data_IF_311168563281
#
_entry.id   IF_311168563281
#
_cell.length_a   1.000
_cell.length_b   1.000
_cell.length_c   1.000
_cell.angle_alpha   90.00
_cell.angle_beta   90.00
_cell.angle_gamma   90.00
#
_symmetry.space_group_name_H-M   'P 1'
#
loop_
_entity.id
_entity.type
_entity.pdbx_description
1 polymer ?
#
# COMPACT_ATOMS: atom_id res chain seq x y z
N UNK A 1 21.74 -26.79 0.36
CA UNK A 1 19.79 -27.07 -0.26
C UNK A 1 19.05 -27.59 1.03
N UNK A 2 17.95 -26.79 0.85
CA UNK A 2 17.43 -27.54 2.06
C UNK A 2 16.97 -28.48 1.04
N UNK A 3 16.79 -29.98 2.06
CA UNK A 3 16.14 -31.22 1.49
C UNK A 3 14.68 -31.08 1.56
N UNK A 4 13.59 -31.17 0.82
CA UNK A 4 12.58 -31.81 0.99
C UNK A 4 12.91 -33.41 1.29
N UNK A 5 11.53 -33.07 2.30
CA UNK A 5 11.32 -34.62 2.83
C UNK A 5 10.28 -34.81 2.85
N UNK A 6 9.26 -35.82 1.73
CA UNK A 6 8.11 -36.23 1.51
C UNK A 6 7.71 -36.87 2.36
N UNK A 7 6.95 -36.50 3.37
CA UNK A 7 5.96 -37.71 4.33
C UNK A 7 5.00 -38.40 3.85
N UNK A 8 3.93 -39.21 3.95
CA UNK A 8 2.62 -39.82 3.83
C UNK A 8 2.47 -39.32 4.54
N UNK A 9 1.26 -38.26 4.32
CA UNK A 9 0.23 -37.12 5.78
C UNK A 9 -0.81 -38.52 6.18
N UNK A 10 -0.31 -38.73 7.69
CA UNK A 10 -0.85 -39.14 8.28
C UNK A 10 -1.80 -38.90 9.57
N UNK A 11 -2.13 -37.18 9.42
CA UNK A 11 -3.26 -36.64 10.24
C UNK A 11 -2.67 -36.27 11.11
N UNK A 12 -0.99 -36.22 11.91
CA UNK A 12 -0.78 -36.47 13.44
C UNK A 12 -0.41 -35.12 13.25
N UNK A 13 0.65 -34.46 12.25
CA UNK A 13 0.69 -33.49 11.49
C UNK A 13 -0.20 -32.42 11.77
N UNK A 14 0.02 -31.16 12.89
CA UNK A 14 -0.84 -30.46 13.10
C UNK A 14 -0.79 -29.10 11.98
N UNK A 15 -1.53 -28.73 11.36
CA UNK A 15 -1.46 -27.82 10.23
C UNK A 15 -0.81 -26.70 10.35
N UNK A 16 0.07 -26.18 9.75
CA UNK A 16 0.88 -25.15 9.91
C UNK A 16 0.31 -24.06 9.81
N UNK A 17 0.78 -22.70 10.67
CA UNK A 17 0.00 -21.10 10.62
C UNK A 17 0.89 -20.96 8.73
N UNK A 18 1.96 -21.35 8.82
CA UNK A 18 2.80 -20.89 7.61
C UNK A 18 2.55 -22.38 6.63
N UNK A 19 1.73 -23.11 6.60
CA UNK A 19 1.17 -24.03 5.54
C UNK A 19 -0.07 -23.21 5.11
N UNK A 20 -0.71 -22.41 5.89
CA UNK A 20 -2.04 -21.91 5.36
C UNK A 20 -1.65 -20.93 4.57
N UNK A 21 -0.61 -20.04 4.46
CA UNK A 21 -0.01 -18.56 4.02
C UNK A 21 0.52 -19.05 2.63
N UNK A 22 1.11 -20.60 2.50
CA UNK A 22 1.35 -21.46 1.40
C UNK A 22 0.32 -22.02 0.41
N UNK A 23 -0.53 -22.62 1.30
CA UNK A 23 -2.02 -22.60 0.57
C UNK A 23 -2.62 -21.41 -0.14
N UNK A 24 -2.73 -20.40 0.52
CA UNK A 24 -3.15 -19.11 0.14
C UNK A 24 -2.46 -18.39 -1.15
N UNK A 25 -1.25 -18.71 -1.33
CA UNK A 25 -0.36 -18.16 -1.97
C UNK A 25 -0.49 -18.89 -3.57
N UNK A 26 -1.20 -20.22 -3.23
CA UNK A 26 -0.87 -21.01 -4.19
C UNK A 26 -2.62 -20.80 -4.95
N UNK A 27 -3.68 -20.94 -3.96
CA UNK A 27 -5.16 -20.03 -4.57
C UNK A 27 -5.04 -18.98 -4.84
N UNK A 28 -3.73 -18.04 -4.53
CA UNK A 28 -3.46 -16.17 -4.97
C UNK A 28 -3.31 -16.67 -6.52
N UNK A 29 -2.50 -17.51 -7.14
CA UNK A 29 -2.18 -17.89 -8.24
C UNK A 29 -3.34 -17.83 -9.75
N UNK A 30 -4.40 -18.81 -8.60
CA UNK A 30 -5.49 -19.31 -9.48
C UNK A 30 -6.38 -17.88 -9.27
N UNK A 31 -6.59 -16.97 -8.32
CA UNK A 31 -7.51 -15.81 -7.98
C UNK A 31 -6.71 -14.72 -9.48
N UNK A 32 -5.50 -14.63 -9.63
CA UNK A 32 -5.10 -13.66 -10.49
C UNK A 32 -5.41 -13.70 -12.13
N UNK A 33 -5.82 -15.57 -12.12
CA UNK A 33 -6.35 -15.70 -13.17
C UNK A 33 -7.82 -15.66 -13.91
N UNK A 34 -8.10 -16.13 -12.72
CA UNK A 34 -9.85 -16.37 -12.76
C UNK A 34 -10.27 -15.38 -12.07
N UNK A 35 -10.33 -14.83 -11.32
CA UNK A 35 -10.93 -14.07 -10.12
C UNK A 35 -11.38 -15.02 -9.24
N UNK A 36 -12.63 -14.37 -8.34
CA UNK A 36 -13.34 -14.44 -7.19
C UNK A 36 -14.36 -15.80 -7.46
N UNK A 37 -14.41 -16.43 -8.92
CA UNK A 37 -15.27 -17.66 -9.17
C UNK A 37 -14.35 -18.51 -8.54
N UNK A 38 -13.28 -18.43 -8.69
CA UNK A 38 -12.21 -19.68 -7.57
C UNK A 38 -12.67 -19.92 -6.17
N UNK A 39 -13.57 -18.84 -5.85
CA UNK A 39 -13.55 -19.27 -4.13
C UNK A 39 -15.10 -19.91 -4.50
N UNK A 40 -16.08 -20.44 -5.00
CA UNK A 40 -17.03 -20.66 -5.04
C UNK A 40 -16.82 -22.77 -4.81
N UNK A 41 -15.40 -22.78 -5.21
CA UNK A 41 -14.90 -24.18 -4.73
C UNK A 41 -14.51 -24.11 -3.46
N UNK A 42 -14.31 -22.92 -2.60
CA UNK A 42 -13.36 -23.35 -1.07
C UNK A 42 -15.00 -23.96 -0.51
N UNK A 43 -16.37 -24.09 -1.10
CA UNK A 43 -17.34 -24.75 -0.36
C UNK A 43 -17.15 -26.19 -0.14
N UNK A 44 -16.50 -26.79 -1.60
CA UNK A 44 -16.42 -28.18 -1.75
C UNK A 44 -15.24 -28.82 -0.71
N UNK A 45 -14.04 -27.59 -0.64
CA UNK A 45 -12.82 -28.07 0.53
C UNK A 45 -13.68 -28.06 1.48
N UNK A 46 -14.46 -27.19 2.19
CA UNK A 46 -14.40 -27.02 3.38
C UNK A 46 -15.08 -28.71 4.09
N UNK A 47 -16.41 -29.18 2.97
CA UNK A 47 -16.39 -30.40 3.06
C UNK A 47 -15.20 -31.41 2.94
N UNK A 48 -14.10 -31.43 2.59
CA UNK A 48 -12.98 -32.42 2.30
C UNK A 48 -12.17 -31.76 2.89
N UNK A 49 -11.93 -30.36 4.11
CA UNK A 49 -10.90 -30.20 4.53
C UNK A 49 -11.22 -28.68 5.28
N UNK A 50 -11.75 -29.14 6.42
CA UNK A 50 -12.66 -28.17 7.18
C UNK A 50 -11.43 -27.43 7.64
N UNK A 51 -10.28 -28.45 8.39
CA UNK A 51 -9.49 -27.63 9.40
C UNK A 51 -8.30 -26.58 8.63
N UNK A 52 -8.24 -26.73 7.00
CA UNK A 52 -8.08 -25.67 5.92
C UNK A 52 -8.14 -24.56 6.20
N UNK A 53 -9.80 -24.15 5.75
CA UNK A 53 -10.81 -23.09 5.62
C UNK A 53 -10.50 -22.61 6.94
N UNK A 54 -10.94 -23.04 8.23
CA UNK A 54 -10.70 -22.32 9.41
C UNK A 54 -9.41 -22.00 9.72
N UNK A 55 -7.99 -22.22 9.24
CA UNK A 55 -7.24 -21.91 9.18
C UNK A 55 -6.34 -20.24 8.23
N UNK A 56 -7.31 -20.61 7.24
CA UNK A 56 -7.77 -19.13 6.17
C UNK A 56 -8.37 -18.56 6.79
N UNK A 57 -9.34 -18.31 7.34
CA UNK A 57 -10.07 -17.36 8.40
C UNK A 57 -9.39 -17.12 9.40
N UNK A 58 -8.85 -18.09 9.96
CA UNK A 58 -8.19 -17.44 11.12
C UNK A 58 -7.00 -16.72 10.81
N UNK A 59 -6.29 -16.92 9.90
CA UNK A 59 -5.22 -15.90 9.28
C UNK A 59 -5.68 -14.80 8.41
N UNK A 60 -7.01 -14.59 8.60
CA UNK A 60 -7.87 -13.60 7.71
C UNK A 60 -7.03 -12.91 6.62
N UNK A 61 -7.40 -14.03 5.68
CA UNK A 61 -7.14 -14.34 4.41
C UNK A 61 -8.30 -14.01 3.17
N UNK A 62 -9.33 -14.93 3.58
CA UNK A 62 -10.51 -15.12 3.14
C UNK A 62 -11.51 -14.51 4.29
N UNK A 63 -12.58 -14.50 4.43
CA UNK A 63 -13.95 -14.69 5.21
C UNK A 63 -15.32 -15.07 4.38
N UNK A 64 -16.02 -15.69 5.41
CA UNK A 64 -17.32 -16.17 4.76
C UNK A 64 -18.62 -15.13 5.56
N UNK A 65 -19.60 -15.07 4.53
CA UNK A 65 -20.55 -13.83 4.95
C UNK A 65 -21.55 -14.80 5.47
N UNK A 66 -22.75 -14.25 5.87
CA UNK A 66 -23.79 -14.63 6.29
C UNK A 66 -24.94 -15.68 5.33
N UNK A 67 -24.33 -15.63 4.28
CA UNK A 67 -24.97 -16.52 3.47
C UNK A 67 -24.24 -18.27 3.18
N UNK A 68 -23.24 -18.17 3.75
CA UNK A 68 -22.13 -19.11 3.80
C UNK A 68 -20.94 -18.71 2.49
N UNK A 69 -21.00 -17.41 1.95
CA UNK A 69 -20.82 -17.24 0.76
C UNK A 69 -19.18 -16.92 1.21
N UNK A 70 -17.86 -16.92 0.74
CA UNK A 70 -16.36 -16.94 0.66
C UNK A 70 -16.05 -15.41 0.06
N UNK A 71 -15.50 -14.82 0.84
CA UNK A 71 -14.95 -13.57 0.13
C UNK A 71 -13.37 -13.27 0.37
N UNK A 72 -12.54 -12.78 -0.55
CA UNK A 72 -11.21 -11.99 -0.32
C UNK A 72 -11.39 -11.05 1.00
N UNK A 73 -10.39 -11.09 2.19
CA UNK A 73 -10.01 -10.31 2.75
C UNK A 73 -9.50 -9.04 2.40
N UNK A 74 -9.38 -7.93 3.02
CA UNK A 74 -8.29 -6.79 2.65
C UNK A 74 -6.86 -7.29 2.92
N UNK A 75 -6.72 -8.04 3.80
CA UNK A 75 -5.23 -8.56 4.16
C UNK A 75 -4.86 -9.86 3.38
N UNK A 76 -5.93 -10.69 2.68
CA UNK A 76 -5.67 -11.40 1.61
C UNK A 76 -5.21 -10.90 0.46
N UNK A 77 -6.29 -9.68 0.16
CA UNK A 77 -5.96 -8.96 -1.14
C UNK A 77 -4.69 -8.83 -1.33
N UNK A 78 -3.94 -7.98 0.25
CA UNK A 78 -2.73 -6.89 -0.54
C UNK A 78 -1.68 -8.47 -0.43
N UNK A 79 -2.38 -9.53 -0.17
CA UNK A 79 -0.81 -10.74 -0.30
C UNK A 79 -0.87 -11.04 -1.17
N UNK A 80 -2.20 -10.91 -2.15
CA UNK A 80 -2.04 -11.41 -3.64
C UNK A 80 -1.46 -10.34 -4.20
N UNK A 81 -1.60 -9.13 -3.80
CA UNK A 81 -1.22 -7.92 -4.75
C UNK A 81 0.71 -7.84 -4.20
N UNK A 82 1.37 -8.32 -3.02
CA UNK A 82 2.55 -8.37 -2.91
C UNK A 82 2.91 -9.09 -3.76
N UNK A 83 2.12 -10.68 -3.72
CA UNK A 83 2.67 -12.24 -4.90
C UNK A 83 3.35 -11.24 -6.48
N UNK A 84 2.25 -10.83 -6.81
CA UNK A 84 2.57 -10.35 -8.07
C UNK A 84 3.57 -9.43 -8.23
N UNK A 85 3.48 -8.80 -7.52
CA UNK A 85 4.71 -7.38 -7.57
C UNK A 85 5.91 -8.69 -7.69
N UNK A 86 6.30 -9.01 -6.27
CA UNK A 86 7.31 -10.43 -6.11
C UNK A 86 7.84 -10.98 -7.70
N UNK A 87 6.31 -11.86 -8.12
CA UNK A 87 6.71 -12.72 -8.96
C UNK A 87 7.39 -11.70 -10.74
N UNK A 88 6.49 -10.12 -10.98
CA UNK A 88 7.18 -9.37 -11.47
C UNK A 88 8.61 -9.12 -11.48
N UNK A 89 9.66 -8.93 -10.32
CA UNK A 89 10.84 -8.78 -10.14
C UNK A 89 11.57 -10.11 -10.36
N UNK A 90 10.86 -11.30 -9.90
CA UNK A 90 11.87 -12.44 -10.14
C UNK A 90 12.33 -13.05 -11.02
N UNK A 91 11.26 -12.31 -12.07
CA UNK A 91 11.37 -12.91 -13.39
C UNK A 91 12.68 -12.08 -14.39
N UNK A 92 13.25 -10.68 -13.29
CA UNK A 92 14.60 -10.14 -13.49
C UNK A 92 15.63 -10.67 -12.96
N UNK A 93 16.06 -11.66 -13.43
CA UNK A 93 16.95 -12.45 -13.17
C UNK A 93 18.46 -11.46 -14.04
N UNK A 94 19.46 -10.79 -12.79
CA UNK A 94 20.34 -10.63 -13.13
C UNK A 94 20.95 -9.28 -13.95
N UNK A 95 19.52 -8.05 -13.67
CA UNK A 95 19.91 -6.37 -13.96
C UNK A 95 20.59 -5.78 -12.78
N UNK A 96 21.42 -5.15 -12.74
CA UNK A 96 21.98 -4.48 -10.98
C UNK A 96 20.43 -3.29 -11.18
N UNK A 97 19.92 -3.49 -10.08
CA UNK A 97 18.91 -2.65 -9.78
C UNK A 97 20.08 -0.85 -9.69
N UNK A 98 20.26 -0.27 -10.34
CA UNK A 98 20.39 1.01 -10.32
C UNK A 98 20.18 1.72 -9.08
N UNK A 99 20.27 2.26 -8.45
CA UNK A 99 19.99 2.96 -7.05
C UNK A 99 19.99 4.34 -7.78
N UNK A 100 19.47 4.91 -9.06
CA UNK A 100 19.41 6.30 -8.84
C UNK A 100 19.14 7.17 -7.44
N UNK A 101 19.77 7.33 -6.68
CA UNK A 101 19.69 7.89 -5.49
C UNK A 101 19.82 9.22 -6.40
N UNK A 102 18.96 10.17 -6.37
CA UNK A 102 19.63 11.71 -6.98
C UNK A 102 20.04 12.39 -5.89
N UNK A 103 20.90 13.34 -6.72
CA UNK A 103 21.43 14.23 -5.10
C UNK A 103 20.23 15.46 -5.01
N UNK A 104 19.15 15.39 -5.60
CA UNK A 104 18.24 16.48 -5.51
C UNK A 104 17.36 16.40 -4.43
N UNK A 105 18.00 17.78 -3.19
CA UNK A 105 17.40 17.89 -2.30
C UNK A 105 16.30 18.55 -2.40
N UNK A 106 14.79 17.32 -2.18
CA UNK A 106 13.30 17.92 -2.46
C UNK A 106 12.60 16.87 -1.97
N UNK A 107 11.19 17.73 -0.69
CA UNK A 107 9.86 17.27 -0.28
C UNK A 107 9.94 15.81 0.34
N UNK A 108 10.54 15.57 1.65
CA UNK A 108 10.63 14.65 2.04
C UNK A 108 9.51 14.79 3.04
N UNK A 109 8.87 13.35 3.69
CA UNK A 109 7.48 12.96 4.31
C UNK A 109 7.43 13.76 6.01
N UNK A 110 8.29 14.49 6.29
CA UNK A 110 8.52 15.70 7.67
C UNK A 110 8.02 16.87 7.70
N UNK A 111 7.16 17.25 8.44
CA UNK A 111 6.90 18.71 8.83
C UNK A 111 8.23 19.14 9.52
N UNK A 112 8.57 19.86 8.08
CA UNK A 112 9.92 20.71 8.81
C UNK A 112 9.03 22.18 9.28
N UNK A 113 9.64 22.82 10.72
CA UNK A 113 9.29 24.07 11.23
C UNK A 113 9.79 25.03 11.28
N UNK A 114 10.00 25.04 9.29
CA UNK A 114 10.42 26.14 8.71
C UNK A 114 9.36 27.00 8.26
N UNK A 115 9.54 28.24 9.35
CA UNK A 115 8.77 29.12 9.28
C UNK A 115 9.25 30.85 8.01
N UNK A 116 8.64 30.73 7.59
CA UNK A 116 9.01 32.28 6.30
C UNK A 116 8.73 33.35 6.88
N UNK A 117 9.17 34.53 6.50
CA UNK A 117 8.89 35.71 6.62
C UNK A 117 7.09 36.16 5.92
N UNK A 118 6.27 36.44 6.16
CA UNK A 118 5.53 36.82 5.70
C UNK A 118 5.41 37.38 4.23
N UNK A 119 4.85 37.34 3.23
CA UNK A 119 4.72 37.64 2.10
C UNK A 119 3.33 38.03 1.09
N UNK A 120 3.10 38.80 0.64
CA UNK A 120 1.95 39.37 0.13
C UNK A 120 1.19 38.31 -0.85
N UNK A 121 0.37 38.10 0.15
CA UNK A 121 -0.74 36.27 -0.78
C UNK A 121 -0.37 35.28 0.17
N UNK A 122 0.45 35.13 1.15
CA UNK A 122 0.25 33.85 1.98
C UNK A 122 -1.18 33.84 2.83
N UNK A 123 -1.47 33.01 3.42
CA UNK A 123 -2.60 32.47 4.01
C UNK A 123 -2.37 33.21 4.95
N UNK A 124 -3.22 33.98 5.76
CA UNK A 124 -2.97 34.29 7.33
C UNK A 124 -3.70 33.18 8.15
N UNK A 125 -4.38 32.51 7.80
CA UNK A 125 -4.41 31.01 8.83
C UNK A 125 -3.50 30.50 8.93
N UNK A 126 -1.95 30.74 8.35
CA UNK A 126 -0.93 29.86 8.71
C UNK A 126 -0.09 31.08 9.63
N UNK A 127 -0.23 32.29 10.01
CA UNK A 127 0.60 33.00 10.57
C UNK A 127 1.01 32.43 12.39
N UNK A 128 2.50 32.28 12.13
CA UNK A 128 3.06 31.85 13.23
C UNK A 128 3.19 33.04 14.35
N UNK A 129 2.02 32.91 15.39
CA UNK A 129 2.20 34.20 15.76
C UNK A 129 3.15 33.85 16.95
N UNK A 130 3.93 32.82 17.60
CA UNK A 130 4.87 32.77 18.45
C UNK A 130 6.02 33.41 17.83
N UNK A 131 6.29 32.86 16.73
CA UNK A 131 7.39 33.41 15.84
C UNK A 131 7.16 35.27 15.70
N UNK A 132 5.94 35.12 15.33
CA UNK A 132 5.46 36.86 15.02
C UNK A 132 5.96 37.46 16.33
N UNK A 133 5.11 37.30 17.39
CA UNK A 133 5.39 37.98 18.69
C UNK A 133 6.92 37.89 19.24
N UNK A 134 7.81 36.68 19.07
CA UNK A 134 9.21 36.82 19.56
C UNK A 134 9.64 38.18 18.94
N UNK A 135 9.53 38.16 17.29
CA UNK A 135 10.24 39.06 16.42
C UNK A 135 9.71 40.89 16.76
N UNK A 136 8.63 40.57 16.96
CA UNK A 136 7.89 42.21 17.25
C UNK A 136 8.43 42.54 19.04
N UNK A 137 8.42 41.56 20.13
CA UNK A 137 9.47 41.91 21.27
C UNK A 137 10.71 42.21 21.10
N UNK A 138 11.48 41.71 20.11
CA UNK A 138 13.16 41.49 20.11
C UNK A 138 13.27 42.63 19.25
N UNK A 139 12.44 43.29 18.86
CA UNK A 139 12.34 44.10 17.85
C UNK A 139 12.04 46.12 18.49
N UNK A 140 11.17 45.22 19.29
CA UNK A 140 11.11 46.52 20.70
C UNK A 140 12.22 46.80 22.01
N UNK A 141 12.71 45.76 22.06
CA UNK A 141 13.54 45.41 23.62
C UNK A 141 12.46 45.44 24.55
N UNK A 142 11.38 44.87 24.34
CA UNK A 142 10.46 44.57 25.63
C UNK A 142 9.52 45.79 25.99
N UNK A 143 8.89 45.72 26.92
CA UNK A 143 7.66 46.43 27.54
C UNK A 143 6.44 45.83 27.15
N UNK A 144 5.29 46.87 27.26
CA UNK A 144 3.85 46.47 26.98
C UNK A 144 2.89 48.41 26.93
N UNK A 145 2.42 48.66 25.36
CA UNK A 145 2.11 47.29 24.76
C UNK A 145 2.97 46.93 23.62
N UNK A 146 3.06 45.65 23.25
CA UNK A 146 3.92 44.91 22.03
C UNK A 146 3.18 45.78 20.88
N UNK A 147 3.91 46.22 20.25
CA UNK A 147 3.53 46.62 18.72
C UNK A 147 3.98 45.92 17.76
N UNK A 148 2.86 45.25 16.65
CA UNK A 148 3.53 44.28 15.66
C UNK A 148 3.93 45.21 14.56
N UNK A 149 4.63 44.61 13.55
CA UNK A 149 4.73 45.27 12.27
C UNK A 149 4.83 44.52 11.33
N UNK A 150 4.67 44.75 9.63
CA UNK A 150 4.69 43.95 8.67
C UNK A 150 6.04 43.00 9.18
N UNK A 151 6.78 43.76 9.28
CA UNK A 151 8.40 43.18 9.18
C UNK A 151 8.94 41.75 10.25
N UNK A 152 7.44 41.53 11.60
CA UNK A 152 7.63 40.96 12.02
C UNK A 152 7.09 39.86 11.92
N UNK A 153 6.04 39.85 10.76
CA UNK A 153 5.33 38.90 10.38
C UNK A 153 5.78 37.34 10.09
N UNK A 154 5.68 36.39 10.27
CA UNK A 154 5.85 34.83 10.19
C UNK A 154 5.30 34.32 9.65
N UNK A 155 5.00 33.26 8.42
CA UNK A 155 3.76 32.45 8.26
C UNK A 155 5.01 30.68 8.26
N UNK A 156 4.15 29.94 8.68
CA UNK A 156 4.64 28.51 8.53
C UNK A 156 4.32 28.35 7.06
N UNK A 157 5.33 27.71 6.65
CA UNK A 157 6.13 27.30 4.93
C UNK A 157 4.51 26.18 5.02
N UNK A 158 3.85 26.70 3.89
CA UNK A 158 3.19 25.14 3.39
C UNK A 158 2.98 24.83 2.22
N UNK A 159 3.72 23.69 2.08
CA UNK A 159 3.91 23.13 0.99
C UNK A 159 2.11 22.51 0.30
N UNK A 160 1.98 23.05 -1.42
CA UNK A 160 0.93 22.84 -1.66
C UNK A 160 0.56 21.24 -2.29
N UNK A 161 0.10 20.39 -1.56
CA UNK A 161 -0.18 18.85 -2.40
C UNK A 161 -1.29 19.08 -3.02
N UNK A 162 -0.70 18.30 -4.04
CA UNK A 162 -2.12 18.03 -5.40
C UNK A 162 -1.76 16.61 -5.55
N UNK A 163 -3.61 16.17 -4.91
CA UNK A 163 -3.93 14.52 -5.06
C UNK A 163 -3.82 14.67 -6.50
N UNK A 164 -3.61 13.19 -6.44
CA UNK A 164 -3.44 12.79 -8.28
C UNK A 164 -4.02 11.44 -7.82
N UNK A 165 -5.33 10.85 -8.64
CA UNK A 165 -6.08 9.67 -8.47
C UNK A 165 -5.33 8.67 -10.00
N UNK A 166 -5.11 7.57 -9.41
CA UNK A 166 -4.28 7.16 -10.69
C UNK A 166 -5.68 5.94 -10.88
N UNK A 167 -5.81 5.76 -12.39
CA UNK A 167 -6.83 4.79 -12.57
C UNK A 167 -6.71 3.87 -13.40
N UNK A 168 -6.32 2.70 -13.36
CA UNK A 168 -6.23 1.08 -14.11
C UNK A 168 -7.78 0.48 -14.96
N UNK A 169 -8.03 0.81 -16.17
CA UNK A 169 -8.80 0.36 -17.04
C UNK A 169 -7.64 -0.98 -18.28
N UNK A 170 -8.83 -2.24 -17.74
CA UNK A 170 -8.66 -3.37 -18.45
C UNK A 170 -9.57 -3.45 -19.33
N UNK A 171 -9.45 -3.19 -20.69
CA UNK A 171 -9.96 -3.54 -22.04
C UNK A 171 -9.59 -5.18 -22.18
N UNK A 172 -11.07 -6.12 -22.66
CA UNK A 172 -11.02 -7.42 -22.83
C UNK A 172 -11.22 -7.32 -24.21
N UNK A 173 -10.59 -7.50 -25.62
CA UNK A 173 -10.43 -7.45 -26.81
C UNK A 173 -10.07 -9.19 -26.89
N UNK A 174 -10.40 -9.42 -28.09
CA UNK A 174 -10.54 -10.85 -28.68
C UNK A 174 -9.53 -11.13 -28.50
N UNK A 175 -8.04 -10.43 -28.77
CA UNK A 175 -7.16 -11.17 -28.70
C UNK A 175 -6.24 -11.27 -27.25
N UNK A 176 -6.62 -10.76 -26.18
CA UNK A 176 -6.49 -10.63 -25.37
C UNK A 176 -6.68 -12.10 -24.62
N UNK A 177 -8.08 -12.62 -24.71
CA UNK A 177 -8.19 -14.02 -24.52
C UNK A 177 -7.38 -15.18 -24.88
N UNK A 178 -7.33 -14.94 -26.48
CA UNK A 178 -6.65 -15.83 -27.39
C UNK A 178 -5.18 -16.01 -26.98
N UNK A 179 -4.64 -14.65 -26.66
CA UNK A 179 -3.21 -15.00 -26.22
C UNK A 179 -3.06 -15.07 -24.60
N UNK A 180 -3.59 -15.10 -23.92
CA UNK A 180 -4.00 -15.57 -22.40
C UNK A 180 -3.27 -14.12 -21.59
N UNK A 181 -3.20 -12.98 -22.64
CA UNK A 181 -2.10 -11.53 -22.11
C UNK A 181 -3.61 -11.16 -20.65
N UNK A 182 -4.51 -11.71 -20.78
CA UNK A 182 -5.73 -10.76 -20.13
C UNK A 182 -5.00 -11.05 -18.43
N UNK A 183 -4.63 -12.42 -18.10
CA UNK A 183 -4.01 -12.69 -16.83
C UNK A 183 -2.84 -11.79 -16.66
N UNK A 184 -1.62 -11.87 -18.14
CA UNK A 184 -0.57 -10.66 -17.21
C UNK A 184 -0.85 -9.71 -16.83
N UNK A 185 -1.77 -9.08 -17.80
CA UNK A 185 -2.89 -7.85 -17.29
C UNK A 185 -3.13 -7.39 -16.26
N UNK A 186 -3.75 -8.63 -15.22
CA UNK A 186 -3.90 -8.54 -14.42
C UNK A 186 -2.78 -8.68 -12.82
N UNK A 187 -2.23 -9.45 -13.44
CA UNK A 187 -1.09 -9.31 -12.57
C UNK A 187 -0.55 -7.78 -12.83
N UNK A 188 -0.06 -7.43 -13.66
CA UNK A 188 0.32 -6.15 -13.45
C UNK A 188 -0.24 -5.23 -12.72
N UNK A 189 -1.50 -4.98 -13.20
CA UNK A 189 -2.41 -3.87 -12.11
C UNK A 189 -2.36 -4.02 -11.16
N UNK A 190 -2.05 -5.50 -10.99
CA UNK A 190 -2.01 -6.10 -9.27
C UNK A 190 -0.67 -5.41 -8.33
N UNK A 191 0.29 -5.84 -8.87
CA UNK A 191 1.59 -4.97 -8.40
C UNK A 191 1.62 -3.84 -8.53
N UNK A 192 1.27 -3.18 -9.59
CA UNK A 192 0.99 -1.90 -9.64
C UNK A 192 -0.03 -1.24 -8.09
N UNK A 193 -0.43 -1.72 -7.79
CA UNK A 193 -1.48 -1.60 -6.89
C UNK A 193 -0.89 -1.68 -5.59
N UNK A 194 -0.29 -2.62 -5.75
CA UNK A 194 1.33 -3.35 -4.76
C UNK A 194 1.91 -2.24 -4.15
N UNK A 195 2.76 -1.29 -5.46
CA UNK A 195 3.84 -0.60 -5.25
C UNK A 195 3.29 0.77 -4.59
N UNK A 196 2.05 0.72 -5.69
CA UNK A 196 1.83 2.23 -4.76
C UNK A 196 1.22 2.36 -3.68
N UNK A 197 0.84 1.31 -3.22
CA UNK A 197 0.20 1.09 -1.49
C UNK A 197 1.54 1.29 -0.57
N UNK A 198 2.07 0.72 -1.03
CA UNK A 198 3.57 0.16 -0.58
C UNK A 198 4.46 1.61 -0.18
N UNK A 199 4.74 2.19 -1.44
CA UNK A 199 6.13 3.74 -1.55
C UNK A 199 4.91 4.68 -1.29
N UNK A 200 3.77 4.50 -1.38
CA UNK A 200 3.00 5.83 -1.20
C UNK A 200 1.71 5.77 -0.10
N UNK A 201 1.88 5.21 0.96
CA UNK A 201 0.87 5.06 1.82
C UNK A 201 -0.02 5.98 2.08
N UNK A 202 0.38 7.71 2.09
CA UNK A 202 -0.35 8.74 2.27
C UNK A 202 -1.34 8.30 1.08
N UNK A 203 -1.42 8.07 0.02
CA UNK A 203 -2.42 7.88 -1.26
C UNK A 203 -3.22 7.10 -0.79
N UNK A 204 -4.70 7.57 -0.04
CA UNK A 204 -5.66 6.91 -0.31
C UNK A 204 -7.10 8.00 -1.02
N UNK A 205 -7.61 6.50 -1.48
CA UNK A 205 -9.12 7.60 -2.23
C UNK A 205 -10.08 6.85 -0.99
#
# INVERSE_FOLDING_TARGET
MPGFEYSRFDGEDAFSPQSADEVFDHLSEYLLDYGEDVLDNLNQWEDEHPELIEQLIRRGHIEQDREGKYSITPKGMRRVENKALEALFDVRGRDKLGKHDTDFRGAGQTVHEESKPYEYGDPVANLNLQETLRNAISRQGGGTPVQIGEEDLVVHDTEFQTSCATVVLLDMSGSMMRYGKYGAAKRVAMALQSLVRGRYQGDWL
#
